data_IF_556477441947
#
_entry.id   IF_556477441947
#
_cell.length_a   1.000
_cell.length_b   1.000
_cell.length_c   1.000
_cell.angle_alpha   90.00
_cell.angle_beta   90.00
_cell.angle_gamma   90.00
#
_symmetry.space_group_name_H-M   'P 1'
#
loop_
_entity.id
_entity.type
_entity.pdbx_description
1 polymer ?
#
# COMPACT_ATOMS: atom_id res chain seq x y z
N UNK A 1 -22.26 27.27 -3.07
CA UNK A 1 -20.52 27.57 -2.61
C UNK A 1 -20.67 26.47 -1.93
N UNK A 2 -20.14 24.96 -2.14
CA UNK A 2 -20.24 24.18 -0.81
C UNK A 2 -18.81 24.26 -0.75
N UNK A 3 -18.32 24.15 0.80
CA UNK A 3 -17.34 24.25 1.49
C UNK A 3 -16.17 23.18 1.40
N UNK A 4 -14.72 23.58 0.69
CA UNK A 4 -14.03 22.52 0.60
C UNK A 4 -12.99 22.73 2.25
N UNK A 5 -13.53 21.56 2.81
CA UNK A 5 -12.89 21.35 4.05
C UNK A 5 -11.67 20.62 3.24
N UNK A 6 -10.35 21.29 3.40
CA UNK A 6 -9.23 20.23 2.95
C UNK A 6 -8.70 19.39 4.03
N UNK A 7 -8.24 18.18 3.22
CA UNK A 7 -7.49 17.24 3.45
C UNK A 7 -6.79 16.85 2.08
N UNK A 8 -5.74 17.79 1.65
CA UNK A 8 -5.13 17.51 0.54
C UNK A 8 -4.25 15.66 0.63
N UNK A 9 -4.56 14.90 -0.18
CA UNK A 9 -4.15 13.73 -0.88
C UNK A 9 -2.65 13.94 -1.65
N UNK A 10 -2.10 12.91 -2.12
CA UNK A 10 -1.00 13.28 -2.88
C UNK A 10 -0.86 14.75 -3.56
N UNK A 11 -0.08 15.29 -3.30
CA UNK A 11 0.15 16.80 -3.87
C UNK A 11 -0.43 17.18 -5.01
N UNK A 12 -1.49 18.09 -5.51
CA UNK A 12 -2.21 18.23 -6.56
C UNK A 12 -3.37 16.74 -7.20
N UNK A 13 -3.64 16.09 -6.62
CA UNK A 13 -4.38 15.23 -6.72
C UNK A 13 -5.86 15.57 -6.13
N UNK A 14 -6.75 14.20 -6.60
CA UNK A 14 -8.53 14.59 -6.06
C UNK A 14 -9.15 13.47 -5.40
N UNK A 15 -10.04 13.74 -4.56
CA UNK A 15 -10.76 12.55 -3.92
C UNK A 15 -10.87 11.25 -4.97
N UNK A 16 -11.34 10.50 -4.69
CA UNK A 16 -10.75 9.39 -5.06
C UNK A 16 -12.48 8.32 -4.44
N UNK A 17 -12.96 7.61 -5.70
CA UNK A 17 -14.28 6.93 -4.89
C UNK A 17 -13.96 5.45 -4.10
N UNK A 18 -14.60 5.31 -3.55
CA UNK A 18 -14.63 4.39 -2.72
C UNK A 18 -14.35 3.04 -4.12
N UNK A 19 -13.06 2.02 -3.48
CA UNK A 19 -13.08 1.20 -4.28
C UNK A 19 -12.19 1.42 -5.40
N UNK A 20 -12.21 2.72 -5.69
CA UNK A 20 -11.27 3.13 -7.41
C UNK A 20 -9.70 2.52 -7.11
N UNK A 21 -9.63 2.12 -6.09
CA UNK A 21 -7.72 1.58 -6.02
C UNK A 21 -7.94 -0.05 -5.21
N UNK A 22 -8.97 -0.71 -5.62
CA UNK A 22 -9.23 -2.30 -4.30
C UNK A 22 -7.96 -2.67 -4.18
N UNK A 23 -6.73 -2.74 -5.02
CA UNK A 23 -5.76 -3.32 -4.41
C UNK A 23 -4.64 -2.35 -3.26
N UNK A 24 -4.99 -1.01 -3.19
CA UNK A 24 -4.22 -0.28 -2.44
C UNK A 24 -4.26 -0.59 -1.12
N UNK A 25 -2.57 -0.59 -0.25
CA UNK A 25 -2.46 -1.06 0.65
C UNK A 25 -1.84 0.31 1.50
N UNK A 26 -2.68 0.18 2.96
CA UNK A 26 -1.63 0.78 3.73
C UNK A 26 -0.81 0.31 4.96
N UNK A 27 0.45 0.23 5.41
CA UNK A 27 1.44 -0.17 5.77
C UNK A 27 1.12 0.93 7.27
N UNK A 28 0.81 0.89 8.19
CA UNK A 28 0.47 1.19 9.39
C UNK A 28 2.19 1.25 10.71
N UNK A 29 2.44 1.82 11.05
CA UNK A 29 3.28 1.89 12.18
C UNK A 29 2.69 2.51 13.42
N UNK A 30 2.64 2.18 14.75
CA UNK A 30 2.22 2.31 15.74
C UNK A 30 2.83 3.80 15.98
N UNK A 31 3.81 3.67 15.96
CA UNK A 31 4.46 5.39 16.41
C UNK A 31 4.12 6.53 15.44
N UNK A 32 3.68 6.18 14.05
CA UNK A 32 3.18 7.52 13.37
C UNK A 32 1.52 8.12 14.10
N UNK A 33 1.64 9.39 14.12
CA UNK A 33 0.79 9.87 14.63
C UNK A 33 -0.52 9.86 13.76
N UNK A 34 -2.23 9.70 14.48
CA UNK A 34 -3.26 9.96 13.82
C UNK A 34 -3.63 8.57 12.72
N UNK A 35 -3.49 8.46 11.54
CA UNK A 35 -3.42 7.05 10.86
C UNK A 35 -2.84 5.93 10.86
N UNK A 36 -1.21 6.12 11.70
CA UNK A 36 -0.60 5.29 11.81
C UNK A 36 0.12 5.25 10.02
N UNK A 37 -0.12 5.90 8.89
CA UNK A 37 0.26 5.12 7.97
C UNK A 37 1.85 5.46 7.89
N UNK A 38 2.20 4.85 7.57
CA UNK A 38 3.80 4.91 7.01
C UNK A 38 4.29 4.96 5.80
N UNK A 39 3.38 3.61 4.90
CA UNK A 39 4.23 3.25 3.72
C UNK A 39 2.77 2.85 2.91
N UNK A 40 2.67 3.37 1.37
CA UNK A 40 1.84 2.43 1.23
C UNK A 40 2.52 0.82 0.15
N UNK A 41 1.76 -0.19 -0.68
CA UNK A 41 1.65 -1.01 -1.04
C UNK A 41 0.80 -1.55 -1.97
N UNK A 42 0.84 -2.40 -3.05
CA UNK A 42 -0.29 -3.46 -3.30
C UNK A 42 -0.61 -4.76 -3.28
N UNK A 43 -1.84 -5.10 -3.13
CA UNK A 43 -2.24 -6.35 -3.04
C UNK A 43 -1.81 -7.32 -4.27
N UNK A 44 -1.25 -8.00 -4.73
CA UNK A 44 -0.81 -9.02 -5.42
C UNK A 44 -1.43 -11.06 -5.33
N UNK A 45 -1.49 -10.83 -3.94
CA UNK A 45 -2.28 -12.10 -3.51
C UNK A 45 -3.06 -11.84 -2.26
N UNK A 46 -3.69 -12.57 -2.07
CA UNK A 46 -4.88 -13.07 -1.00
C UNK A 46 -4.06 -12.89 0.52
N UNK A 47 -3.01 -13.37 0.45
CA UNK A 47 -1.41 -13.21 1.58
C UNK A 47 -0.59 -12.53 0.91
N UNK A 48 -0.12 -11.69 -0.48
CA UNK A 48 0.72 -10.89 -0.67
C UNK A 48 0.82 -9.61 -1.22
N UNK A 49 1.37 -8.95 -0.40
CA UNK A 49 1.78 -7.33 -0.33
C UNK A 49 2.81 -6.94 -0.97
N UNK A 50 2.83 -6.57 -2.43
CA UNK A 50 4.03 -5.61 -3.18
C UNK A 50 4.41 -4.37 -2.21
N UNK A 51 5.22 -4.38 -2.23
CA UNK A 51 6.19 -2.49 -1.91
C UNK A 51 7.38 -2.53 -1.94
N UNK A 52 8.30 -1.25 -1.18
CA UNK A 52 9.05 -0.65 -1.23
C UNK A 52 10.29 -1.31 0.10
N UNK A 53 11.26 -2.01 -0.22
CA UNK A 53 12.05 -2.48 0.62
C UNK A 53 12.63 -1.28 2.08
N UNK A 54 12.37 0.17 1.26
CA UNK A 54 13.33 0.93 2.19
C UNK A 54 11.85 1.43 2.75
N UNK A 55 10.87 0.93 3.07
CA UNK A 55 10.37 0.99 4.19
C UNK A 55 9.85 0.09 5.22
N UNK A 56 11.57 -0.71 5.38
CA UNK A 56 11.25 -1.66 6.31
C UNK A 56 12.93 -1.41 7.18
N UNK A 57 13.54 -0.17 6.19
CA UNK A 57 15.00 0.42 6.74
C UNK A 57 15.17 0.87 8.09
N UNK A 58 14.27 0.92 9.26
CA UNK A 58 14.19 1.59 10.29
C UNK A 58 13.36 1.19 10.91
N UNK A 59 12.94 -0.64 10.43
CA UNK A 59 11.74 -1.60 11.28
C UNK A 59 13.24 -2.18 12.08
N UNK A 60 12.64 -2.88 13.41
CA UNK A 60 13.02 -3.42 14.07
C UNK A 60 12.32 -4.82 14.15
N UNK A 61 10.84 -4.47 14.42
CA UNK A 61 10.00 -6.04 14.42
C UNK A 61 9.03 -5.38 13.28
N UNK A 62 8.78 -6.81 12.65
CA UNK A 62 7.97 -6.22 11.64
C UNK A 62 6.20 -6.97 12.33
N UNK A 63 6.59 -7.18 13.21
CA UNK A 63 5.13 -7.87 14.18
C UNK A 63 4.08 -6.34 14.52
N UNK A 64 5.14 -5.43 14.74
CA UNK A 64 4.07 -4.25 15.07
C UNK A 64 3.69 -3.45 14.21
N UNK A 65 4.08 -4.26 12.76
CA UNK A 65 3.03 -3.63 11.82
C UNK A 65 1.53 -3.88 11.24
N UNK A 66 0.54 -3.40 11.48
CA UNK A 66 -0.99 -3.42 10.61
C UNK A 66 -0.47 -3.18 8.69
N UNK A 67 -1.11 -3.86 8.21
CA UNK A 67 -1.26 -4.17 6.99
C UNK A 67 -2.99 -3.60 6.89
N UNK A 68 -3.41 -2.69 6.15
CA UNK A 68 -4.57 -1.87 6.40
C UNK A 68 -5.00 -2.14 4.34
N UNK A 69 -6.02 -2.57 4.26
CA UNK A 69 -6.90 -2.96 2.91
C UNK A 69 -8.37 -2.71 2.72
N UNK A 70 -8.71 -1.92 1.70
CA UNK A 70 -10.12 -1.78 1.80
C UNK A 70 -10.79 -0.44 1.81
N UNK A 71 -9.88 0.10 2.66
CA UNK A 71 -9.96 1.66 3.23
C UNK A 71 -9.72 2.78 2.21
N UNK A 72 -10.92 3.49 1.80
CA UNK A 72 -10.55 4.73 1.18
C UNK A 72 -10.36 5.79 2.08
N UNK A 73 -10.48 6.09 3.42
CA UNK A 73 -10.46 6.83 4.37
C UNK A 73 -9.36 6.64 5.20
N UNK A 74 -8.96 6.64 5.94
CA UNK A 74 -7.68 5.65 7.05
C UNK A 74 -7.95 6.46 8.20
N UNK A 75 -8.60 7.98 8.47
CA UNK A 75 -9.26 8.27 9.86
C UNK A 75 -10.74 7.73 9.70
N UNK A 76 -11.20 7.30 8.80
CA UNK A 76 -12.57 6.21 9.35
C UNK A 76 -12.59 5.21 8.09
N UNK A 77 -11.98 4.19 8.55
CA UNK A 77 -12.35 3.02 7.57
C UNK A 77 -13.45 2.63 7.38
N UNK A 78 -14.02 2.35 6.30
CA UNK A 78 -14.97 1.48 6.33
C UNK A 78 -14.96 -0.09 6.64
N UNK A 79 -16.51 0.10 6.97
CA UNK A 79 -17.09 -1.67 7.36
C UNK A 79 -15.48 -2.86 6.82
N UNK A 80 -16.20 -2.42 5.54
CA UNK A 80 -15.33 -3.76 4.58
C UNK A 80 -13.92 -3.51 4.38
N UNK A 81 -12.89 -3.00 5.22
CA UNK A 81 -11.68 -2.47 5.09
C UNK A 81 -11.03 -3.86 6.32
N UNK A 82 -9.97 -4.36 6.02
CA UNK A 82 -9.53 -5.10 6.12
C UNK A 82 -8.35 -5.33 7.20
N UNK A 83 -8.02 -5.75 7.62
CA UNK A 83 -6.70 -5.50 8.99
C UNK A 83 -5.62 -6.91 9.09
N UNK A 84 -4.51 -6.94 8.64
CA UNK A 84 -3.96 -7.92 8.43
C UNK A 84 -2.28 -7.65 9.34
N UNK A 85 -1.57 -8.77 10.33
CA UNK A 85 -0.62 -8.10 10.07
C UNK A 85 0.35 -9.00 9.42
N UNK A 86 1.78 -8.34 9.38
CA UNK A 86 2.96 -9.06 8.56
C UNK A 86 3.50 -10.38 9.11
N UNK A 87 3.16 -11.67 8.27
CA UNK A 87 3.93 -13.12 8.86
C UNK A 87 5.57 -13.03 8.46
N UNK A 88 5.69 -12.64 7.31
CA UNK A 88 7.34 -12.41 6.58
C UNK A 88 7.69 -11.35 5.93
N UNK A 89 8.80 -10.83 6.31
CA UNK A 89 9.02 -9.84 5.43
C UNK A 89 10.39 -10.47 4.16
N UNK A 90 10.49 -9.93 2.57
CA UNK A 90 11.22 -10.47 1.95
C UNK A 90 11.52 -9.70 1.02
N UNK A 91 13.17 -8.99 1.45
CA UNK A 91 13.46 -7.73 0.64
C UNK A 91 14.41 -8.27 -0.83
N UNK A 92 14.14 -7.91 -1.73
CA UNK A 92 14.92 -8.14 -3.06
C UNK A 92 16.81 -8.35 -2.25
N UNK A 93 16.80 -9.44 -2.63
CA UNK A 93 18.79 -9.78 -1.93
C UNK A 93 19.70 -8.48 -2.13
N UNK A 94 19.57 -8.37 -3.37
CA UNK A 94 20.51 -7.68 -3.92
C UNK A 94 20.13 -5.72 -3.43
N UNK A 95 18.64 -5.62 -2.43
CA UNK A 95 18.42 -4.21 -1.98
C UNK A 95 19.67 -3.93 -1.11
N UNK A 96 20.32 -2.50 -1.78
CA UNK A 96 20.94 -1.12 -1.30
C UNK A 96 20.21 -0.05 -0.92
N UNK A 97 20.73 0.30 0.79
CA UNK A 97 20.08 1.28 0.90
C UNK A 97 20.71 2.61 1.06
N UNK A 98 21.83 2.31 0.33
CA UNK A 98 23.28 3.39 0.07
C UNK A 98 22.62 4.28 -1.23
N UNK A 99 22.27 3.71 -2.22
CA UNK A 99 21.36 4.46 -3.73
C UNK A 99 20.16 3.88 -3.49
N UNK A 100 19.47 3.07 -3.06
CA UNK A 100 17.91 2.81 -2.90
C UNK A 100 17.86 1.52 -4.41
N UNK A 101 19.16 1.01 -4.48
CA UNK A 101 18.94 0.03 -5.84
C UNK A 101 18.09 -1.17 -5.55
N UNK A 102 17.16 -1.97 -6.19
CA UNK A 102 16.37 -2.61 -5.34
C UNK A 102 15.42 -2.63 -5.05
N UNK A 103 14.75 -1.22 -5.37
CA UNK A 103 13.71 -1.22 -3.99
C UNK A 103 12.53 -1.87 -3.88
N UNK A 104 12.27 -2.94 -3.40
CA UNK A 104 11.02 -4.07 -3.75
C UNK A 104 11.08 -5.10 -2.71
N UNK A 105 9.76 -4.68 -2.09
CA UNK A 105 10.32 -6.17 -1.02
C UNK A 105 8.39 -6.89 -1.22
N UNK A 106 8.09 -7.74 -1.08
CA UNK A 106 7.08 -8.65 -0.61
C UNK A 106 7.20 -8.81 0.77
N UNK A 107 5.60 -8.62 0.92
CA UNK A 107 4.89 -9.31 2.74
C UNK A 107 4.14 -10.41 2.18
N UNK A 108 4.20 -11.69 2.98
CA UNK A 108 3.61 -12.23 3.67
C UNK A 108 2.54 -11.63 4.59
N UNK A 109 1.59 -11.94 4.91
CA UNK A 109 0.25 -11.70 5.35
C UNK A 109 0.37 -12.91 6.36
N UNK A 110 -0.54 -12.95 7.60
CA UNK A 110 -0.69 -13.42 8.64
C UNK A 110 -1.56 -14.40 7.90
N UNK A 111 -2.85 -14.37 7.20
CA UNK A 111 -3.88 -14.80 6.96
C UNK A 111 -4.50 -14.35 5.82
N UNK A 112 -5.38 -14.69 4.92
CA UNK A 112 -5.73 -14.41 3.36
C UNK A 112 -7.08 -13.51 3.83
N UNK A 113 -6.64 -12.14 2.74
CA UNK A 113 -7.75 -11.15 2.52
C UNK A 113 -8.72 -11.90 1.73
N UNK A 114 -10.38 -11.65 2.12
CA UNK A 114 -11.20 -11.77 1.18
C UNK A 114 -11.65 -10.83 0.15
N UNK A 115 -11.37 -11.34 -0.75
CA UNK A 115 -11.85 -10.32 -1.64
C UNK A 115 -12.95 -9.54 -2.39
N UNK A 116 -13.55 -8.37 -2.36
CA UNK A 116 -14.74 -7.71 -2.41
C UNK A 116 -14.95 -6.36 -3.45
N UNK A 117 -15.77 -5.84 -3.72
CA UNK A 117 -15.61 -4.50 -4.72
C UNK A 117 -14.83 -3.44 -4.25
N UNK A 118 -14.22 -3.55 -2.84
CA UNK A 118 -13.07 -2.76 -2.18
C UNK A 118 -11.56 -3.33 -2.39
N UNK A 119 -11.73 -4.64 -2.38
CA UNK A 119 -10.38 -5.03 -1.87
C UNK A 119 -10.55 -6.40 -3.15
N UNK A 120 -9.55 -6.07 -3.94
CA UNK A 120 -9.45 -6.72 -5.01
C UNK A 120 -7.98 -6.70 -5.52
N UNK A 121 -7.40 -7.70 -5.99
CA UNK A 121 -5.86 -7.91 -6.61
C UNK A 121 -5.18 -6.88 -7.95
N UNK A 122 -3.82 -6.54 -7.45
CA UNK A 122 -3.12 -5.78 -8.78
C UNK A 122 -2.59 -7.21 -9.38
N UNK A 123 -3.02 -6.60 -11.05
CA UNK A 123 -2.13 -7.67 -12.01
C UNK A 123 -0.65 -7.43 -11.59
N UNK A 124 0.23 -8.53 -11.83
CA UNK A 124 1.54 -8.42 -11.67
C UNK A 124 2.29 -8.21 -13.41
N UNK A 125 3.03 -7.28 -13.64
CA UNK A 125 3.36 -6.96 -15.10
C UNK A 125 3.97 -8.46 -15.66
N UNK A 126 3.42 -8.56 -17.13
CA UNK A 126 4.95 -9.39 -17.95
C UNK A 126 5.83 -9.09 -17.88
N UNK A 127 7.16 -10.23 -17.80
CA UNK A 127 8.82 -9.67 -17.74
C UNK A 127 8.94 -8.85 -18.90
N UNK A 128 8.41 -8.97 -19.65
CA UNK A 128 8.62 -7.96 -21.09
C UNK A 128 7.92 -6.73 -21.66
N UNK A 129 6.89 -6.21 -20.76
CA UNK A 129 6.02 -5.37 -21.07
C UNK A 129 7.14 -4.12 -20.94
N UNK A 130 7.11 -2.86 -21.34
CA UNK A 130 8.34 -1.80 -21.31
C UNK A 130 7.52 -0.86 -20.56
N UNK A 131 7.46 -0.05 -19.66
CA UNK A 131 7.36 0.88 -19.13
C UNK A 131 6.52 2.38 -19.84
N UNK A 132 7.54 2.27 -21.24
CA UNK A 132 7.52 3.30 -22.18
C UNK A 132 6.15 3.02 -22.82
N UNK A 133 6.15 1.66 -23.31
CA UNK A 133 4.60 1.21 -23.78
C UNK A 133 3.14 1.81 -23.34
N UNK A 134 3.63 1.90 -22.02
CA UNK A 134 2.35 2.68 -20.97
C UNK A 134 2.29 4.22 -21.54
N UNK A 135 1.00 3.85 -22.12
CA UNK A 135 -0.21 5.96 -21.84
C UNK A 135 -0.34 6.56 -20.82
N UNK A 136 -1.29 5.70 -19.87
CA UNK A 136 -1.78 6.06 -19.17
C UNK A 136 -1.23 5.15 -17.32
N UNK A 137 -0.71 6.02 -16.34
CA UNK A 137 -0.24 5.73 -15.46
C UNK A 137 -0.81 6.62 -14.20
N UNK A 138 -1.35 6.24 -13.07
CA UNK A 138 -1.93 6.91 -11.91
C UNK A 138 -1.01 6.53 -10.71
N UNK A 139 -1.15 7.73 -9.67
CA UNK A 139 -0.78 7.82 -8.50
C UNK A 139 -1.57 7.43 -7.18
N UNK A 140 -1.77 6.48 -6.50
CA UNK A 140 -2.82 7.10 -5.37
C UNK A 140 -1.69 6.73 -4.01
N UNK A 141 -2.69 7.21 -2.82
CA UNK A 141 -1.83 7.19 -1.44
C UNK A 141 -2.54 8.00 -0.48
N UNK A 142 -2.39 8.02 0.62
CA UNK A 142 -2.61 9.15 1.75
C UNK A 142 -1.41 9.91 1.84
N UNK A 143 -0.57 10.29 1.15
CA UNK A 143 0.56 11.57 1.33
C UNK A 143 0.64 12.41 0.37
#
# INVERSE_FOLDING_TARGET
IPHDSGMTRIVGGTGALPGAWPWIVSIQHPWVPGTGHWCGGSLIGTQWVLTAAHCFDKIKKIGILNVVIGATQLTQPSPEAQVRQIKNLFRHENYKRSDISNDIALLELNEPVECSPYIQLACVADPTLRVSELQNCWIAGWG
#
